data_IF_453532783302
#
_entry.id   IF_453532783302
#
_cell.length_a   1.000
_cell.length_b   1.000
_cell.length_c   1.000
_cell.angle_alpha   90.00
_cell.angle_beta   90.00
_cell.angle_gamma   90.00
#
_symmetry.space_group_name_H-M   'P 1'
#
loop_
_entity.id
_entity.type
_entity.pdbx_description
1 polymer ?
#
# COMPACT_ATOMS: atom_id res chain seq x y z
N UNK A 1 -14.83 28.25 -21.43
CA UNK A 1 -14.60 26.85 -21.90
C UNK A 1 -13.48 26.80 -21.50
N UNK A 2 -12.80 25.71 -20.79
CA UNK A 2 -11.76 25.30 -20.17
C UNK A 2 -11.55 24.02 -21.11
N UNK A 3 -10.07 24.64 -21.59
CA UNK A 3 -9.12 22.95 -22.32
C UNK A 3 -9.37 21.98 -21.24
N UNK A 4 -10.37 20.98 -21.41
CA UNK A 4 -9.75 20.01 -20.87
C UNK A 4 -7.61 19.13 -21.01
N UNK A 5 -7.02 19.74 -19.61
CA UNK A 5 -6.05 19.36 -19.91
C UNK A 5 -5.71 17.90 -19.71
N UNK A 6 -5.14 17.54 -20.65
CA UNK A 6 -4.55 15.69 -20.88
C UNK A 6 -4.10 15.47 -19.08
N UNK A 7 -5.23 14.41 -18.90
CA UNK A 7 -4.68 13.95 -17.72
C UNK A 7 -3.04 13.97 -17.26
N UNK A 8 -2.87 14.63 -16.11
CA UNK A 8 -0.91 14.50 -15.92
C UNK A 8 -0.59 12.78 -15.87
N UNK A 9 0.55 12.41 -16.73
CA UNK A 9 0.86 11.27 -16.58
C UNK A 9 1.73 11.07 -15.00
N UNK A 10 1.51 9.66 -14.79
CA UNK A 10 1.84 9.81 -13.24
C UNK A 10 3.52 9.94 -12.93
N UNK A 11 4.64 10.33 -14.03
CA UNK A 11 5.53 10.45 -14.16
C UNK A 11 5.43 12.09 -13.37
N UNK A 12 4.75 12.66 -14.51
CA UNK A 12 4.77 14.28 -13.68
C UNK A 12 4.35 14.76 -12.57
N UNK A 13 3.29 13.52 -12.02
CA UNK A 13 3.22 13.37 -10.97
C UNK A 13 3.56 13.22 -9.67
N UNK A 14 4.25 12.34 -10.24
CA UNK A 14 5.74 12.00 -9.03
C UNK A 14 6.66 13.27 -9.19
N UNK A 15 7.16 13.83 -10.43
CA UNK A 15 7.94 14.73 -9.88
C UNK A 15 7.49 15.87 -9.17
N UNK A 16 5.88 15.87 -9.67
CA UNK A 16 5.51 17.33 -8.83
C UNK A 16 5.17 16.67 -7.23
N UNK A 17 5.32 15.47 -6.84
CA UNK A 17 5.40 15.56 -5.50
C UNK A 17 6.17 15.56 -4.78
N UNK A 18 7.68 15.06 -5.39
CA UNK A 18 9.21 15.47 -5.53
C UNK A 18 9.23 16.47 -4.91
N UNK A 19 8.88 17.85 -5.55
CA UNK A 19 9.05 19.12 -5.17
C UNK A 19 8.14 19.50 -3.83
N UNK A 20 7.17 19.35 -3.90
CA UNK A 20 6.36 19.59 -2.79
C UNK A 20 7.03 19.23 -1.23
N UNK A 21 7.56 17.83 -1.58
CA UNK A 21 8.45 16.83 -0.14
C UNK A 21 10.04 17.85 0.30
N UNK A 22 10.62 18.08 -0.98
CA UNK A 22 11.82 19.04 -0.88
C UNK A 22 11.47 20.50 -0.22
N UNK A 23 10.49 21.09 -0.83
CA UNK A 23 9.83 22.22 -0.47
C UNK A 23 9.46 22.63 0.83
N UNK A 24 9.06 21.50 1.74
CA UNK A 24 8.80 21.07 2.93
C UNK A 24 10.05 20.66 3.71
N UNK A 25 11.13 20.08 3.20
CA UNK A 25 12.15 19.80 4.09
C UNK A 25 11.66 18.51 4.37
N UNK A 26 10.97 17.72 3.88
CA UNK A 26 10.30 16.37 4.36
C UNK A 26 12.21 15.55 4.29
N UNK A 27 12.96 15.40 3.65
CA UNK A 27 13.95 14.74 3.19
C UNK A 27 14.32 13.20 3.08
N UNK A 28 13.50 13.25 2.00
CA UNK A 28 13.38 12.22 1.25
C UNK A 28 14.56 11.61 0.56
N UNK A 29 15.89 10.77 0.08
CA UNK A 29 16.39 10.06 -0.47
C UNK A 29 16.16 9.85 -1.98
N UNK A 30 14.89 9.20 -1.86
CA UNK A 30 14.48 8.54 -2.63
C UNK A 30 12.85 8.06 -2.78
N UNK A 31 12.24 8.55 -3.82
CA UNK A 31 10.49 7.99 -3.66
C UNK A 31 10.14 7.14 -4.41
N UNK A 32 9.40 5.96 -4.32
CA UNK A 32 9.20 4.78 -4.89
C UNK A 32 7.21 4.89 -4.78
N UNK A 33 6.50 3.84 -5.88
CA UNK A 33 5.09 3.97 -5.77
C UNK A 33 5.01 2.12 -5.72
N UNK A 34 4.03 1.87 -5.37
CA UNK A 34 3.40 0.56 -5.64
C UNK A 34 3.06 0.01 -7.39
N UNK A 35 3.47 -0.75 -7.60
CA UNK A 35 2.91 -1.11 -9.12
C UNK A 35 3.78 -0.74 -10.33
N UNK A 36 3.82 -1.50 -11.04
CA UNK A 36 4.46 -0.72 -12.68
C UNK A 36 3.59 0.42 -13.39
N UNK A 37 3.98 0.83 -14.33
CA UNK A 37 3.76 1.61 -15.31
C UNK A 37 2.33 0.75 -15.98
N UNK A 38 2.39 0.34 -16.07
CA UNK A 38 1.31 -0.51 -16.93
C UNK A 38 0.13 -0.63 -16.09
N UNK A 39 0.22 -0.84 -14.55
CA UNK A 39 -1.00 -1.30 -13.57
C UNK A 39 -1.44 0.20 -13.02
N UNK A 40 -0.82 1.33 -13.41
CA UNK A 40 -1.30 2.17 -12.90
C UNK A 40 -2.28 3.16 -14.43
N UNK A 41 -3.87 2.77 -13.98
CA UNK A 41 -4.42 3.55 -15.31
C UNK A 41 -5.25 4.88 -15.04
N UNK A 42 -4.47 6.46 -15.28
CA UNK A 42 -5.11 7.59 -15.35
C UNK A 42 -6.66 7.45 -15.72
N UNK A 43 -7.22 8.01 -15.14
CA UNK A 43 -7.43 9.11 -13.90
C UNK A 43 -7.89 8.08 -12.72
N UNK A 44 -7.88 6.71 -12.64
CA UNK A 44 -8.47 5.81 -12.05
C UNK A 44 -7.58 5.59 -10.64
N UNK A 45 -6.71 5.01 -11.15
CA UNK A 45 -5.35 4.88 -10.42
C UNK A 45 -4.53 5.88 -9.41
N UNK A 46 -4.72 5.56 -7.79
CA UNK A 46 -3.79 6.34 -7.31
C UNK A 46 -2.52 5.76 -7.32
N UNK A 47 -1.34 6.90 -7.04
CA UNK A 47 -0.38 6.74 -6.25
C UNK A 47 0.45 6.50 -5.27
N UNK A 48 0.46 5.17 -4.82
CA UNK A 48 0.66 4.68 -3.75
C UNK A 48 1.88 4.63 -3.64
N UNK A 49 2.66 6.05 -2.99
CA UNK A 49 3.94 6.21 -2.81
C UNK A 49 4.50 5.49 -1.33
N UNK A 50 6.04 5.27 -1.68
CA UNK A 50 6.96 4.87 -0.39
C UNK A 50 7.81 6.46 -0.39
N UNK A 51 8.29 6.59 1.06
CA UNK A 51 9.04 7.24 1.01
C UNK A 51 10.80 6.49 1.76
N UNK A 52 11.75 6.72 1.19
CA UNK A 52 13.11 6.33 1.63
C UNK A 52 13.72 7.68 2.15
N UNK A 53 14.12 7.74 3.36
CA UNK A 53 15.25 8.28 4.09
C UNK A 53 16.59 7.74 4.50
N UNK A 54 17.29 9.11 4.59
CA UNK A 54 18.94 9.00 4.86
C UNK A 54 18.88 7.28 6.21
N UNK A 55 18.40 8.43 6.96
CA UNK A 55 17.97 7.79 8.40
C UNK A 55 16.58 8.29 9.22
N UNK A 56 16.35 7.95 10.50
CA UNK A 56 14.94 7.99 11.17
C UNK A 56 15.13 9.40 11.26
N UNK A 57 14.32 10.58 11.16
CA UNK A 57 14.42 11.56 11.76
C UNK A 57 14.45 11.76 13.26
N UNK A 58 14.99 12.50 13.65
CA UNK A 58 15.06 13.08 15.20
C UNK A 58 13.98 13.58 15.87
N UNK A 59 12.59 13.57 14.99
CA UNK A 59 11.26 14.10 15.27
C UNK A 59 10.52 13.16 14.52
N UNK A 60 9.84 12.25 14.43
CA UNK A 60 9.12 11.90 13.84
C UNK A 60 7.43 12.57 13.29
N UNK A 61 6.85 13.62 14.28
CA UNK A 61 5.98 14.07 15.11
C UNK A 61 5.99 14.89 13.54
N UNK A 62 6.99 16.32 13.92
CA UNK A 62 6.84 17.17 13.22
C UNK A 62 7.43 16.69 11.76
N UNK A 63 8.43 15.81 10.98
CA UNK A 63 8.57 15.02 10.16
C UNK A 63 6.90 14.49 9.30
N UNK A 64 6.11 14.76 9.89
CA UNK A 64 4.66 13.83 9.27
C UNK A 64 4.12 15.50 9.65
N UNK A 65 3.99 16.44 10.33
CA UNK A 65 3.61 17.78 9.85
C UNK A 65 4.10 18.14 8.84
N UNK A 66 5.12 18.57 8.27
CA UNK A 66 6.00 18.66 7.04
C UNK A 66 5.55 18.08 5.79
N UNK A 67 5.05 16.32 5.88
CA UNK A 67 4.58 15.39 5.02
C UNK A 67 3.00 15.83 4.56
N UNK A 68 2.27 16.00 5.74
CA UNK A 68 0.76 16.44 5.54
C UNK A 68 0.84 17.19 4.85
N UNK A 69 1.32 18.51 5.36
CA UNK A 69 1.53 19.69 4.04
C UNK A 69 2.14 19.62 2.53
N UNK A 70 3.63 18.96 2.52
CA UNK A 70 3.39 18.62 1.09
C UNK A 70 2.11 17.95 0.47
N UNK A 71 1.56 17.11 0.88
CA UNK A 71 0.81 16.24 0.22
C UNK A 71 -0.47 17.27 0.00
N UNK A 72 -1.04 17.71 1.24
CA UNK A 72 -2.22 18.74 1.03
C UNK A 72 -1.95 19.95 0.00
N UNK A 73 -0.29 20.31 -0.26
CA UNK A 73 -0.02 21.35 -1.39
C UNK A 73 -0.21 20.02 -2.74
N UNK A 74 0.52 19.79 -2.82
CA UNK A 74 0.52 18.67 -4.08
C UNK A 74 -0.87 18.17 -4.82
N UNK A 75 -2.14 17.96 -3.68
CA UNK A 75 -3.18 17.53 -4.17
C UNK A 75 -3.81 19.12 -4.70
N UNK A 76 -3.84 19.91 -3.92
CA UNK A 76 -4.78 21.05 -3.97
C UNK A 76 -4.02 22.13 -5.60
N UNK A 77 -3.13 21.12 -6.28
CA UNK A 77 -2.62 21.65 -7.32
C UNK A 77 -3.47 21.94 -8.63
N UNK A 78 -4.26 20.56 -8.24
CA UNK A 78 -5.28 20.53 -9.64
C UNK A 78 -6.01 19.42 -8.84
N UNK A 79 -7.42 19.59 -9.59
CA UNK A 79 -8.97 18.81 -8.99
C UNK A 79 -8.53 17.10 -9.75
N UNK A 80 -7.70 17.05 -10.82
CA UNK A 80 -7.65 15.59 -10.95
C UNK A 80 -6.76 14.53 -9.72
N UNK A 81 -5.76 15.43 -8.74
CA UNK A 81 -4.84 14.84 -7.71
C UNK A 81 -5.83 14.59 -7.10
N UNK A 82 -6.91 14.73 -6.42
CA UNK A 82 -7.60 14.04 -5.57
C UNK A 82 -7.75 12.25 -5.65
N UNK A 83 -7.95 12.05 -6.59
CA UNK A 83 -7.83 10.47 -7.00
C UNK A 83 -7.02 9.86 -6.99
N UNK A 84 -5.69 10.81 -8.03
CA UNK A 84 -4.40 10.28 -8.15
C UNK A 84 -3.60 10.25 -6.69
N UNK A 85 -3.31 11.20 -5.93
CA UNK A 85 -3.00 11.15 -4.73
C UNK A 85 -3.90 11.33 -3.81
N UNK A 86 -4.83 10.02 -3.71
CA UNK A 86 -5.97 10.19 -2.97
C UNK A 86 -5.12 9.81 -1.18
N UNK A 87 -3.91 9.18 -0.82
CA UNK A 87 -3.40 8.85 0.27
C UNK A 87 -1.77 9.25 -0.11
N UNK A 88 -1.60 10.07 1.59
CA UNK A 88 0.04 10.04 1.46
C UNK A 88 0.54 9.26 1.65
N UNK A 89 1.53 9.00 1.81
CA UNK A 89 2.83 7.66 1.42
C UNK A 89 2.01 7.01 2.65
N UNK A 90 2.31 5.49 1.60
CA UNK A 90 1.72 4.26 2.88
C UNK A 90 2.65 3.54 3.75
N UNK A 91 4.12 3.78 3.68
CA UNK A 91 6.01 3.53 4.18
C UNK A 91 6.46 4.64 4.17
N UNK A 92 7.24 4.56 5.18
CA UNK A 92 8.23 5.50 5.30
C UNK A 92 9.87 4.30 6.29
N UNK A 93 10.77 4.40 5.15
CA UNK A 93 11.96 3.20 5.57
C UNK A 93 12.76 4.03 5.44
N UNK A 94 14.48 3.17 6.32
CA UNK A 94 15.56 4.04 5.96
C UNK A 94 16.30 3.22 4.88
N UNK A 95 17.08 4.33 4.04
CA UNK A 95 18.53 3.20 2.92
C UNK A 95 18.80 2.10 4.32
N UNK A 96 19.05 2.07 5.39
CA UNK A 96 19.56 0.87 5.89
C UNK A 96 19.08 -0.16 5.25
N UNK A 97 17.44 -0.02 6.07
CA UNK A 97 16.38 -1.05 6.49
C UNK A 97 16.67 -1.52 5.07
N UNK A 98 16.43 -0.77 4.11
CA UNK A 98 16.33 -1.35 2.40
C UNK A 98 17.49 -1.77 2.04
N UNK A 99 19.04 -1.53 2.12
CA UNK A 99 20.20 -2.27 2.45
C UNK A 99 20.02 -3.97 3.07
N UNK A 100 19.59 -3.86 4.39
CA UNK A 100 19.87 -5.16 5.52
C UNK A 100 18.27 -5.88 4.93
N UNK A 101 17.76 -5.84 3.88
CA UNK A 101 16.96 -6.50 3.71
C UNK A 101 15.89 -7.05 4.73
N UNK A 102 15.28 -6.24 5.23
CA UNK A 102 14.12 -5.66 5.92
C UNK A 102 12.62 -5.38 5.68
N UNK A 103 13.10 -4.92 4.44
CA UNK A 103 11.63 -4.44 3.85
C UNK A 103 11.35 -5.60 3.19
N UNK A 104 10.08 -6.16 3.18
CA UNK A 104 9.87 -7.42 2.65
C UNK A 104 10.01 -7.21 1.36
N UNK A 105 10.29 -9.03 0.73
CA UNK A 105 10.67 -8.81 -0.79
C UNK A 105 9.59 -8.76 -1.54
N UNK A 106 8.43 -9.70 -1.04
CA UNK A 106 7.08 -9.49 -2.34
C UNK A 106 6.70 -8.05 -2.37
N UNK A 107 6.52 -6.86 -0.87
CA UNK A 107 6.32 -5.75 -1.30
C UNK A 107 7.10 -5.15 -2.24
N UNK A 108 8.47 -5.02 -1.64
CA UNK A 108 9.27 -4.68 -2.91
C UNK A 108 9.53 -4.84 -4.31
N UNK A 109 9.44 -5.93 -4.43
CA UNK A 109 8.95 -6.58 -5.85
C UNK A 109 8.34 -5.65 -6.82
N UNK A 110 7.07 -5.08 -6.15
CA UNK A 110 6.09 -4.40 -6.69
C UNK A 110 6.61 -2.85 -6.85
N UNK A 111 7.55 -2.39 -6.56
CA UNK A 111 8.03 -1.01 -6.30
C UNK A 111 8.48 -0.69 -7.89
N UNK A 112 8.05 0.48 -8.41
CA UNK A 112 8.59 1.55 -9.17
C UNK A 112 9.14 2.85 -8.79
N UNK A 113 10.23 3.13 -9.28
CA UNK A 113 11.27 4.28 -8.92
C UNK A 113 10.65 5.55 -9.74
N UNK A 114 10.23 6.95 -8.63
CA UNK A 114 9.90 7.98 -8.92
C UNK A 114 10.91 8.90 -9.49
N UNK A 115 12.11 8.64 -8.14
CA UNK A 115 12.87 9.18 -7.89
C UNK A 115 14.52 8.82 -7.77
N UNK A 116 15.59 9.29 -7.66
CA UNK A 116 16.51 9.04 -6.45
C UNK A 116 17.38 7.74 -7.31
N UNK A 117 18.25 7.45 -6.33
CA UNK A 117 19.41 6.12 -7.00
C UNK A 117 19.11 4.76 -7.91
N UNK A 118 18.91 4.90 -9.20
CA UNK A 118 18.07 3.99 -9.68
C UNK A 118 19.16 2.71 -9.92
N UNK A 119 20.54 2.89 -9.92
CA UNK A 119 21.68 1.62 -9.42
C UNK A 119 21.26 1.04 -7.94
N UNK A 120 20.78 1.68 -6.74
CA UNK A 120 20.13 1.09 -5.48
C UNK A 120 19.16 0.87 -5.51
N UNK A 121 17.89 1.52 -6.20
CA UNK A 121 16.70 0.93 -6.42
C UNK A 121 16.88 -0.40 -7.61
N UNK A 122 17.35 -0.68 -8.46
CA UNK A 122 17.79 -1.58 -9.28
C UNK A 122 18.10 -2.82 -8.21
N UNK A 123 19.71 -2.37 -7.44
CA UNK A 123 20.00 -3.87 -6.78
C UNK A 123 18.80 -4.27 -5.93
N UNK A 124 18.39 -3.55 -5.34
CA UNK A 124 16.87 -3.97 -3.82
C UNK A 124 16.13 -4.63 -4.39
N UNK A 125 15.45 -4.31 -5.83
CA UNK A 125 14.67 -5.09 -6.62
C UNK A 125 15.17 -6.28 -7.33
N UNK A 126 15.96 -6.45 -7.75
CA UNK A 126 16.50 -7.44 -8.31
C UNK A 126 16.87 -8.56 -7.14
N UNK A 127 17.13 -8.10 -5.99
CA UNK A 127 17.56 -9.16 -4.64
C UNK A 127 16.05 -9.27 -4.44
N UNK A 128 14.98 -8.38 -4.33
CA UNK A 128 13.90 -8.88 -4.08
C UNK A 128 13.41 -10.09 -4.62
N UNK A 129 13.27 -9.72 -5.73
CA UNK A 129 12.99 -11.36 -6.98
C UNK A 129 13.43 -12.26 -6.96
N UNK A 130 14.71 -12.25 -7.26
CA UNK A 130 15.70 -13.54 -6.99
C UNK A 130 15.52 -14.18 -5.55
N UNK A 131 15.33 -13.34 -4.84
CA UNK A 131 15.69 -13.96 -3.24
C UNK A 131 14.66 -15.66 -3.01
N UNK A 132 15.00 -16.63 -2.66
CA UNK A 132 13.96 -17.98 -2.49
C UNK A 132 12.67 -17.63 -1.90
N UNK A 133 11.77 -18.28 -2.17
CA UNK A 133 10.60 -18.20 -1.88
C UNK A 133 10.41 -18.72 -0.62
N UNK A 134 9.76 -17.45 0.61
CA UNK A 134 9.97 -17.95 2.11
C UNK A 134 7.92 -18.19 2.79
N UNK A 135 8.40 -18.31 3.89
CA UNK A 135 6.55 -18.37 4.57
C UNK A 135 6.72 -16.89 4.45
N UNK A 136 7.52 -15.83 4.36
CA UNK A 136 6.98 -14.33 4.56
C UNK A 136 6.27 -14.22 3.71
N UNK A 137 6.66 -14.67 2.63
CA UNK A 137 5.83 -14.55 0.69
C UNK A 137 4.76 -15.25 0.98
N UNK A 138 4.43 -16.29 1.56
CA UNK A 138 3.18 -16.68 1.46
C UNK A 138 1.93 -16.12 2.48
N UNK A 139 2.45 -15.96 3.56
CA UNK A 139 1.68 -15.03 4.41
C UNK A 139 1.56 -13.59 3.74
N UNK A 140 2.27 -13.01 2.97
CA UNK A 140 1.81 -11.48 2.27
C UNK A 140 0.90 -11.88 1.29
N UNK A 141 1.18 -12.72 0.10
CA UNK A 141 0.05 -13.35 -0.77
C UNK A 141 -1.35 -13.39 -0.48
N UNK A 142 -0.93 -14.42 0.67
CA UNK A 142 -2.73 -15.09 1.57
C UNK A 142 -3.34 -13.70 2.00
N UNK A 143 -2.64 -12.78 2.33
CA UNK A 143 -3.11 -11.63 3.35
C UNK A 143 -4.03 -10.89 2.49
N UNK A 144 -3.30 -10.57 1.07
CA UNK A 144 -4.05 -10.22 -0.14
C UNK A 144 -5.50 -10.57 -0.58
N UNK A 145 -5.48 -12.14 -0.29
CA UNK A 145 -6.49 -13.20 -0.44
C UNK A 145 -7.54 -13.11 0.41
N UNK A 146 -7.24 -13.30 2.04
CA UNK A 146 -8.19 -13.15 2.38
C UNK A 146 -8.68 -11.57 2.57
N UNK A 147 -7.87 -10.84 2.92
CA UNK A 147 -8.28 -9.55 2.95
C UNK A 147 -9.35 -9.29 1.62
N UNK A 148 -9.54 -9.91 0.36
CA UNK A 148 -10.64 -9.36 -0.59
C UNK A 148 -11.63 -10.80 -0.84
N UNK A 149 -11.31 -11.64 -0.36
CA UNK A 149 -12.11 -12.92 -0.43
C UNK A 149 -13.27 -13.45 0.73
N UNK A 150 -12.33 -13.05 1.85
CA UNK A 150 -12.81 -13.64 3.20
C UNK A 150 -13.66 -11.87 3.90
N UNK A 151 -14.12 -11.23 3.00
CA UNK A 151 -15.01 -10.38 3.14
C UNK A 151 -15.90 -10.11 2.18
N UNK A 152 -16.15 -11.03 0.99
CA UNK A 152 -17.63 -10.58 -0.24
C UNK A 152 -16.91 -9.40 -0.68
N UNK A 153 -15.91 -8.39 -1.07
CA UNK A 153 -15.79 -7.26 -2.16
C UNK A 153 -17.15 -7.00 -2.58
N UNK A 154 -17.25 -5.18 -2.08
CA UNK A 154 -18.16 -4.64 -1.74
C UNK A 154 -17.61 -3.51 -2.79
N UNK A 155 -18.55 -2.87 -3.89
CA UNK A 155 -18.00 -2.06 -5.16
C UNK A 155 -18.46 -0.70 -4.42
N UNK A 156 -19.56 -0.87 -3.48
CA UNK A 156 -20.16 0.46 -3.04
C UNK A 156 -18.88 0.62 -1.86
N UNK A 157 -18.15 -0.33 -1.46
CA UNK A 157 -16.85 0.30 -0.53
C UNK A 157 -15.94 1.10 -1.19
N UNK A 158 -15.96 0.91 -2.66
CA UNK A 158 -14.83 2.21 -3.05
C UNK A 158 -15.47 3.53 -3.44
N UNK A 159 -14.98 4.88 -3.03
CA UNK A 159 -15.73 5.82 -3.23
C UNK A 159 -15.47 6.14 -3.99
N UNK A 160 -16.51 6.77 -5.25
CA UNK A 160 -15.93 7.88 -6.54
C UNK A 160 -15.91 9.20 -5.56
N UNK A 161 -16.03 9.13 -4.67
CA UNK A 161 -16.28 10.79 -4.61
C UNK A 161 -15.21 11.76 -4.59
N UNK A 162 -13.75 11.07 -4.90
CA UNK A 162 -13.20 12.16 -5.72
C UNK A 162 -13.00 12.14 -7.39
N UNK A 163 -13.32 11.27 -7.49
CA UNK A 163 -13.70 11.22 -8.89
C UNK A 163 -14.21 12.30 -9.83
N UNK A 164 -13.39 13.16 -10.52
CA UNK A 164 -13.81 14.27 -11.06
C UNK A 164 -14.85 14.02 -12.54
N UNK A 165 -14.34 12.55 -13.37
CA UNK A 165 -15.14 12.12 -14.85
C UNK A 165 -15.37 10.74 -14.62
N UNK A 166 -16.34 10.37 -15.22
CA UNK A 166 -16.82 9.35 -15.95
C UNK A 166 -16.62 8.30 -14.59
N UNK A 167 -17.43 8.19 -13.57
CA UNK A 167 -17.78 7.17 -12.54
C UNK A 167 -18.29 5.88 -12.75
N UNK A 168 -18.59 5.60 -14.29
CA UNK A 168 -18.92 4.21 -15.05
C UNK A 168 -17.79 3.70 -15.73
N UNK A 169 -17.07 3.92 -15.98
CA UNK A 169 -15.21 3.48 -15.87
C UNK A 169 -14.68 3.38 -14.59
N UNK A 170 -14.67 4.40 -13.66
CA UNK A 170 -13.94 4.18 -12.47
C UNK A 170 -15.21 2.89 -11.44
N UNK A 171 -15.89 2.60 -12.15
CA UNK A 171 -16.40 1.46 -11.09
C UNK A 171 -16.52 0.34 -11.97
N UNK A 172 -15.90 0.35 -13.04
CA UNK A 172 -15.52 -0.85 -13.95
C UNK A 172 -13.60 -1.06 -13.30
N UNK A 173 -13.10 -0.34 -13.44
CA UNK A 173 -11.58 0.05 -13.25
C UNK A 173 -12.27 -0.69 -11.70
N UNK A 174 -12.80 0.20 -10.72
CA UNK A 174 -12.46 -0.15 -9.16
C UNK A 174 -12.64 -2.43 -9.43
N UNK A 175 -13.38 -2.75 -10.25
CA UNK A 175 -13.75 -4.58 -10.41
C UNK A 175 -12.71 -4.98 -10.67
N UNK A 176 -12.15 -4.46 -11.80
CA UNK A 176 -10.81 -4.95 -12.76
C UNK A 176 -9.46 -5.00 -11.86
N UNK A 177 -9.23 -3.34 -11.09
CA UNK A 177 -7.88 -3.26 -10.80
C UNK A 177 -7.90 -3.23 -9.24
N UNK A 178 -8.48 -3.08 -8.20
CA UNK A 178 -8.58 -2.90 -6.52
C UNK A 178 -9.04 -4.57 -6.17
N UNK A 179 -10.16 -5.17 -7.62
CA UNK A 179 -10.45 -6.45 -6.88
C UNK A 179 -9.99 -7.56 -7.79
N UNK A 180 -9.98 -7.74 -8.90
CA UNK A 180 -9.69 -8.92 -9.52
C UNK A 180 -8.41 -9.09 -9.42
N UNK A 181 -7.07 -8.01 -10.29
CA UNK A 181 -6.09 -7.72 -10.78
C UNK A 181 -5.35 -8.46 -8.88
N UNK A 182 -5.55 -7.66 -8.71
CA UNK A 182 -4.91 -7.74 -7.00
C UNK A 182 -4.97 -9.26 -6.76
N UNK A 183 -5.95 -9.66 -6.50
CA UNK A 183 -6.57 -11.28 -6.02
C UNK A 183 -5.76 -12.32 -7.26
N UNK A 184 -5.94 -12.26 -8.31
CA UNK A 184 -5.41 -12.75 -9.69
C UNK A 184 -3.70 -12.80 -9.35
N UNK A 185 -3.23 -11.48 -8.92
CA UNK A 185 -1.53 -11.27 -8.81
C UNK A 185 -1.11 -12.30 -7.24
N UNK A 186 -1.88 -12.13 -6.39
CA UNK A 186 -1.52 -13.00 -6.00
C UNK A 186 -1.89 -14.59 -5.42
N UNK A 187 -2.68 -14.74 -6.21
CA UNK A 187 -3.20 -16.41 -6.42
C UNK A 187 -2.37 -16.55 -7.76
N UNK A 188 -1.64 -16.23 -8.49
CA UNK A 188 -0.08 -16.48 -9.37
C UNK A 188 0.77 -16.74 -8.63
N UNK A 189 1.38 -15.17 -7.68
CA UNK A 189 2.31 -15.60 -7.01
C UNK A 189 2.77 -16.99 -6.11
N UNK A 190 1.26 -16.92 -5.41
CA UNK A 190 1.43 -18.29 -4.69
C UNK A 190 1.19 -20.10 -5.63
N UNK A 191 1.11 -19.79 -6.21
CA UNK A 191 0.59 -21.27 -7.19
C UNK A 191 1.98 -21.26 -8.05
N UNK A 192 3.02 -20.10 -7.99
CA UNK A 192 3.84 -20.33 -9.23
C UNK A 192 5.37 -20.55 -7.95
N UNK A 193 5.00 -19.84 -6.70
CA UNK A 193 5.75 -19.53 -6.05
C UNK A 193 6.93 -18.70 -6.37
N UNK A 194 6.33 -17.70 -7.32
CA UNK A 194 7.66 -16.59 -8.00
C UNK A 194 6.34 -15.14 -7.90
N UNK A 195 7.63 -14.41 -6.77
CA UNK A 195 6.85 -13.28 -7.04
C UNK A 195 6.79 -12.04 -8.15
N UNK A 196 5.63 -11.97 -8.63
CA UNK A 196 5.27 -11.19 -9.40
C UNK A 196 5.36 -9.95 -9.56
N UNK A 197 6.14 -9.43 -10.47
CA UNK A 197 6.46 -7.39 -10.76
C UNK A 197 5.26 -6.74 -10.09
N UNK A 198 3.76 -7.07 -11.03
CA UNK A 198 2.85 -6.56 -11.12
C UNK A 198 1.74 -7.00 -11.61
N UNK A 199 0.14 -6.17 -11.25
CA UNK A 199 -1.24 -6.72 -11.67
C UNK A 199 -1.32 -7.67 -13.08
N UNK A 200 -0.80 -6.80 -14.06
CA UNK A 200 -1.15 -6.91 -15.33
C UNK A 200 0.26 -8.35 -15.84
N UNK A 201 0.99 -7.95 -15.04
CA UNK A 201 1.93 -9.05 -15.44
C UNK A 201 1.49 -10.26 -14.94
N UNK A 202 0.92 -10.51 -13.75
CA UNK A 202 0.04 -11.82 -13.22
C UNK A 202 -0.82 -12.44 -14.02
N UNK A 203 -1.63 -11.50 -14.86
CA UNK A 203 -2.94 -11.38 -15.98
C UNK A 203 -2.17 -12.25 -17.46
N UNK A 204 -0.71 -11.58 -17.65
CA UNK A 204 0.09 -12.31 -18.55
C UNK A 204 0.42 -13.31 -18.43
N UNK A 205 1.63 -14.04 -17.56
CA UNK A 205 2.30 -14.91 -17.34
C UNK A 205 1.46 -16.04 -16.46
N UNK A 206 0.24 -15.59 -15.74
CA UNK A 206 -0.01 -16.89 -15.02
C UNK A 206 -1.74 -16.76 -15.88
N UNK A 207 -1.60 -17.98 -16.56
CA UNK A 207 -3.14 -18.40 -17.89
C UNK A 207 -3.56 -19.96 -17.47
N UNK A 208 -3.60 -20.38 -16.04
CA UNK A 208 -4.25 -21.50 -15.79
C UNK A 208 -5.62 -22.54 -16.83
N UNK A 209 -5.56 -23.46 -17.62
CA UNK A 209 -6.37 -23.51 -18.67
C UNK A 209 -8.03 -23.40 -18.13
N UNK A 210 -8.46 -22.72 -19.16
CA UNK A 210 -9.54 -22.64 -18.67
C UNK A 210 -9.92 -20.86 -18.55
N UNK A 211 -9.21 -20.20 -18.04
CA UNK A 211 -8.83 -18.88 -17.61
C UNK A 211 -8.26 -17.81 -18.62
N UNK A 212 -7.63 -18.07 -19.95
CA UNK A 212 -7.56 -17.64 -20.44
C UNK A 212 -8.09 -16.38 -21.41
N UNK A 213 -9.63 -16.61 -21.55
CA UNK A 213 -10.26 -15.02 -21.41
C UNK A 213 -10.80 -14.57 -21.10
N UNK A 214 -10.61 -14.97 -19.81
CA UNK A 214 -11.04 -14.27 -18.37
C UNK A 214 -9.62 -13.02 -18.20
N UNK A 215 -8.83 -13.60 -18.55
CA UNK A 215 -7.45 -12.73 -18.14
C UNK A 215 -7.64 -11.92 -19.28
N UNK A 216 -7.69 -12.48 -20.86
CA UNK A 216 -7.64 -11.18 -22.13
C UNK A 216 -8.76 -10.17 -21.87
N UNK A 217 -10.10 -10.98 -21.59
CA UNK A 217 -11.18 -9.54 -21.19
C UNK A 217 -10.42 -8.64 -19.67
N UNK A 218 -9.92 -9.18 -19.14
CA UNK A 218 -9.63 -8.10 -17.75
C UNK A 218 -8.23 -6.99 -18.35
N UNK A 219 -7.38 -7.91 -19.13
CA UNK A 219 -6.73 -6.81 -19.39
C UNK A 219 -6.78 -6.05 -21.22
N UNK A 220 -7.90 -6.26 -21.54
CA UNK A 220 -8.70 -5.60 -22.85
C UNK A 220 -9.15 -4.29 -21.93
N UNK A 221 -9.69 -4.40 -21.08
CA UNK A 221 -10.12 -3.26 -19.91
C UNK A 221 -8.77 -2.29 -19.27
N UNK A 222 -7.91 -2.57 -19.78
CA UNK A 222 -6.57 -1.60 -19.26
C UNK A 222 -6.52 -0.69 -20.54
N UNK A 223 -6.60 -1.27 -21.97
CA UNK A 223 -6.29 -1.09 -23.27
C UNK A 223 -7.95 -0.13 -23.38
N UNK A 224 -7.44 0.97 -23.66
CA UNK A 224 -8.64 1.99 -23.63
C UNK A 224 -9.22 1.71 -25.24
N UNK A 225 -9.77 0.67 -25.80
CA UNK A 225 -10.03 -0.02 -27.20
C UNK A 225 -11.55 0.90 -27.56
N UNK A 226 -11.72 1.09 -28.16
CA UNK A 226 -12.87 2.29 -28.73
C UNK A 226 -13.93 1.28 -29.29
N UNK A 227 -13.84 -0.18 -29.42
CA UNK A 227 -14.42 -0.87 -30.63
C UNK A 227 -15.48 -1.78 -30.15
N UNK A 228 -15.69 -1.74 -28.84
CA UNK A 228 -16.64 -2.60 -28.12
C UNK A 228 -17.39 -1.92 -26.89
N UNK A 229 -19.03 -1.68 -27.23
CA UNK A 229 -19.73 -1.31 -25.91
C UNK A 229 -19.51 -1.82 -24.90
N UNK A 230 -19.07 -1.03 -23.80
CA UNK A 230 -18.12 -1.06 -22.33
C UNK A 230 -19.34 -1.78 -21.38
N UNK A 231 -18.74 -3.24 -20.72
CA UNK A 231 -19.78 -4.43 -20.49
C UNK A 231 -19.78 -3.38 -18.76
N UNK A 232 -21.29 -3.62 -18.26
CA UNK A 232 -21.48 -2.82 -16.85
C UNK A 232 -20.65 -3.93 -15.87
N UNK A 233 -20.53 -2.88 -14.94
CA UNK A 233 -19.82 -2.91 -13.68
C UNK A 233 -20.25 -4.14 -13.27
N UNK A 234 -21.53 -4.13 -13.12
CA UNK A 234 -22.14 -5.56 -12.33
C UNK A 234 -21.80 -6.93 -12.96
N UNK A 235 -21.94 -6.81 -14.55
CA UNK A 235 -21.28 -7.66 -15.17
C UNK A 235 -19.87 -8.63 -15.06
N UNK A 236 -19.38 -7.62 -15.04
CA UNK A 236 -17.89 -7.54 -14.72
C UNK A 236 -17.45 -8.15 -12.98
N UNK A 237 -18.09 -7.80 -12.92
CA UNK A 237 -17.88 -8.11 -10.72
C UNK A 237 -18.24 -9.75 -10.82
N UNK A 238 -19.73 -9.84 -11.44
CA UNK A 238 -19.54 -11.48 -11.26
C UNK A 238 -18.67 -12.61 -12.04
N UNK A 239 -18.05 -11.67 -13.42
CA UNK A 239 -17.27 -12.71 -13.71
C UNK A 239 -15.74 -12.55 -13.26
N UNK A 240 -15.72 -12.08 -12.75
CA UNK A 240 -14.42 -11.60 -11.68
C UNK A 240 -14.89 -12.56 -10.46
N UNK A 241 -15.64 -12.70 -9.95
CA UNK A 241 -16.16 -13.80 -9.37
C UNK A 241 -16.09 -15.62 -9.38
N UNK A 242 -16.47 -15.60 -10.30
CA UNK A 242 -16.05 -16.90 -11.23
C UNK A 242 -14.43 -16.76 -11.88
N UNK A 243 -14.38 -15.77 -12.54
CA UNK A 243 -12.53 -16.28 -12.50
C UNK A 243 -11.68 -16.04 -11.58
N UNK A 244 -12.31 -15.69 -10.09
CA UNK A 244 -11.36 -15.91 -9.42
C UNK A 244 -11.30 -17.32 -8.48
N UNK A 245 -13.18 -17.73 -8.53
CA UNK A 245 -13.26 -18.83 -8.08
C UNK A 245 -12.52 -19.99 -8.55
N UNK A 246 -12.22 -20.15 -9.86
CA UNK A 246 -11.50 -20.87 -10.57
C UNK A 246 -10.17 -21.03 -10.21
N UNK A 247 -9.68 -19.71 -10.46
CA UNK A 247 -8.15 -19.29 -9.81
C UNK A 247 -7.84 -19.81 -8.85
N UNK A 248 -8.49 -19.58 -7.74
CA UNK A 248 -7.96 -20.44 -6.25
C UNK A 248 -8.56 -22.00 -6.07
N UNK A 249 -9.01 -22.48 -7.15
CA UNK A 249 -8.89 -23.88 -7.30
C UNK A 249 -7.42 -24.39 -7.33
N UNK A 250 -6.58 -23.63 -8.45
CA UNK A 250 -5.30 -23.99 -8.24
C UNK A 250 -3.95 -23.04 -7.66
N UNK A 251 -4.65 -22.45 -6.79
CA UNK A 251 -3.70 -22.06 -5.35
C UNK A 251 -3.27 -23.63 -4.33
N UNK A 252 -2.05 -22.98 -4.25
CA UNK A 252 -1.89 -25.17 -3.12
C UNK A 252 -2.59 -24.57 -1.78
N UNK A 253 -2.94 -25.23 -1.28
CA UNK A 253 -3.36 -25.33 0.20
C UNK A 253 -2.03 -24.79 0.92
N UNK A 254 -2.42 -24.03 1.52
CA UNK A 254 -1.22 -23.24 3.17
C UNK A 254 -0.52 -24.48 3.95
N UNK A 255 0.60 -24.57 3.82
CA UNK A 255 1.63 -25.33 4.30
C UNK A 255 1.41 -25.16 6.29
N UNK A 256 1.46 -26.29 6.41
CA UNK A 256 1.86 -25.38 8.34
C UNK A 256 2.86 -25.05 8.29
N UNK A 257 2.65 -23.09 8.83
CA UNK A 257 3.67 -22.40 9.03
C UNK A 257 4.60 -22.86 10.21
N UNK A 258 6.11 -23.31 9.69
CA UNK A 258 6.84 -23.89 10.97
C UNK A 258 7.03 -22.53 11.57
N UNK A 259 7.65 -23.08 12.92
CA UNK A 259 7.76 -21.99 13.51
C UNK A 259 8.91 -21.17 13.40
N UNK A 260 9.01 -20.43 12.19
CA UNK A 260 10.44 -19.59 11.89
C UNK A 260 10.10 -18.31 12.27
N UNK A 261 9.00 -17.84 13.70
CA UNK A 261 8.58 -16.85 13.79
C UNK A 261 10.16 -15.69 14.48
N UNK A 262 11.18 -16.22 14.79
CA UNK A 262 12.75 -15.33 14.73
C UNK A 262 13.07 -14.40 13.77
N UNK A 263 13.06 -15.28 12.61
CA UNK A 263 14.04 -14.74 11.29
C UNK A 263 13.13 -13.53 10.83
N UNK A 264 11.40 -13.90 11.00
CA UNK A 264 10.82 -12.94 10.49
C UNK A 264 9.97 -12.00 11.91
N UNK A 265 10.42 -11.76 12.48
CA UNK A 265 10.36 -10.60 13.92
C UNK A 265 10.88 -9.27 13.42
N UNK A 266 12.53 -9.32 12.49
CA UNK A 266 13.07 -8.36 12.63
C UNK A 266 11.88 -7.19 10.65
N UNK A 267 12.06 -8.09 10.16
CA UNK A 267 10.64 -7.55 8.77
C UNK A 267 9.85 -7.63 9.27
N UNK A 268 8.67 -7.94 9.97
CA UNK A 268 7.60 -7.72 10.65
C UNK A 268 7.47 -6.19 11.70
N UNK A 269 8.29 -6.25 12.54
CA UNK A 269 8.83 -5.16 12.91
C UNK A 269 9.14 -3.58 11.68
N UNK A 270 9.79 -3.54 11.08
CA UNK A 270 10.17 -2.50 9.75
C UNK A 270 9.29 -2.46 9.05
N UNK A 271 8.40 -3.34 8.80
CA UNK A 271 7.09 -3.28 8.08
C UNK A 271 6.43 -2.33 9.03
N UNK A 272 5.92 -2.53 9.69
CA UNK A 272 5.20 -2.65 11.26
C UNK A 272 5.13 -1.13 11.36
N UNK A 273 6.65 -0.60 11.52
CA UNK A 273 7.47 0.68 11.88
C UNK A 273 7.40 1.48 10.39
N UNK A 274 7.68 0.92 9.49
CA UNK A 274 7.35 1.72 8.19
C UNK A 274 6.17 2.72 7.94
N UNK A 275 5.03 1.53 8.05
CA UNK A 275 3.94 1.65 8.35
C UNK A 275 2.86 2.74 8.96
N UNK A 276 3.43 2.61 10.26
CA UNK A 276 3.22 3.44 11.46
C UNK A 276 3.74 5.43 11.26
N UNK A 277 4.97 5.03 10.30
CA UNK A 277 5.76 6.43 10.52
C UNK A 277 5.23 7.59 9.62
N UNK A 278 4.11 7.13 8.97
CA UNK A 278 3.92 7.64 7.96
C UNK A 278 2.24 8.45 8.35
N UNK A 279 1.66 7.76 9.89
CA UNK A 279 0.06 8.16 10.15
C UNK A 279 -0.21 9.11 10.56
N UNK A 280 0.33 9.74 11.44
CA UNK A 280 0.33 11.56 11.67
C UNK A 280 0.00 12.26 10.53
N UNK A 281 0.71 11.70 9.03
CA UNK A 281 0.45 12.72 7.83
C UNK A 281 -0.44 12.68 7.68
N UNK A 282 -1.06 10.69 7.56
CA UNK A 282 -2.57 10.66 6.78
C UNK A 282 -3.36 10.81 7.61
N UNK A 283 -3.30 10.94 8.80
CA UNK A 283 -4.74 11.77 9.71
C UNK A 283 -4.62 12.80 9.46
N UNK A 284 -3.36 13.65 9.67
CA UNK A 284 -3.56 14.96 9.37
C UNK A 284 -4.12 15.37 8.40
N UNK A 285 -3.79 14.63 7.21
CA UNK A 285 -4.76 15.23 5.95
C UNK A 285 -5.72 14.35 5.81
N UNK A 286 -6.48 13.38 6.28
CA UNK A 286 -7.99 12.94 6.34
C UNK A 286 -8.70 13.67 7.56
N UNK A 287 -8.26 14.41 8.61
CA UNK A 287 -9.08 15.33 9.76
C UNK A 287 -9.13 16.88 9.12
N UNK A 288 -8.23 17.19 8.15
CA UNK A 288 -8.29 18.49 7.11
C UNK A 288 -7.62 18.44 5.97
N UNK A 289 -8.67 18.12 5.24
CA UNK A 289 -8.22 17.52 3.86
C UNK A 289 -8.58 18.83 2.86
N UNK A 290 -7.96 18.91 1.63
CA UNK A 290 -7.86 20.47 0.96
C UNK A 290 -9.83 20.61 1.09
N UNK A 291 -10.13 21.72 0.25
CA UNK A 291 -11.32 21.77 0.18
C UNK A 291 -11.62 21.05 -1.31
N UNK A 292 -12.98 20.47 -1.20
CA UNK A 292 -13.75 19.60 -2.14
C UNK A 292 -13.19 18.18 -2.25
N UNK A 293 -12.13 17.50 -1.09
CA UNK A 293 -11.48 16.27 -1.55
C UNK A 293 -12.32 15.74 0.02
N UNK A 294 -12.74 14.65 -0.26
CA UNK A 294 -13.59 13.45 0.54
C UNK A 294 -12.25 13.03 1.10
N UNK A 295 -12.28 12.49 2.48
CA UNK A 295 -11.48 11.61 3.12
C UNK A 295 -12.54 10.49 4.32
N UNK A 296 -13.44 10.55 4.47
CA UNK A 296 -14.47 10.05 5.73
C UNK A 296 -14.29 8.86 5.17
N UNK A 297 -14.22 8.60 4.02
CA UNK A 297 -13.99 7.19 3.83
C UNK A 297 -12.68 6.07 3.68
N UNK A 298 -11.97 7.29 3.98
CA UNK A 298 -10.47 6.75 3.95
C UNK A 298 -10.61 6.73 5.65
N UNK A 299 -10.77 7.56 6.58
CA UNK A 299 -10.73 6.95 7.62
C UNK A 299 -11.36 5.75 8.23
N UNK A 300 -12.62 5.55 8.41
CA UNK A 300 -13.24 4.26 7.89
C UNK A 300 -12.89 3.16 7.35
N UNK A 301 -11.80 3.34 6.34
CA UNK A 301 -10.55 2.19 6.04
C UNK A 301 -9.25 2.20 6.85
N UNK A 302 -8.35 2.56 7.68
CA UNK A 302 -7.77 2.72 8.99
C UNK A 302 -8.02 1.91 9.82
N UNK A 303 -9.31 1.60 10.22
CA UNK A 303 -9.12 0.31 11.21
C UNK A 303 -8.96 -1.02 10.46
N UNK A 304 -8.49 -1.23 9.86
CA UNK A 304 -8.49 -3.04 8.58
C UNK A 304 -6.43 -3.02 9.12
N UNK A 305 -5.85 -1.76 8.71
CA UNK A 305 -4.68 -1.22 8.38
C UNK A 305 -3.89 -1.14 10.22
N UNK A 306 -4.68 -0.83 11.37
CA UNK A 306 -4.57 -0.70 12.31
C UNK A 306 -4.52 -1.94 13.20
N UNK A 307 -5.55 -2.70 13.15
CA UNK A 307 -6.10 -3.71 13.75
C UNK A 307 -4.75 -5.16 13.31
N UNK A 308 -4.80 -4.66 11.82
CA UNK A 308 -3.49 -5.77 11.32
C UNK A 308 -2.24 -5.55 11.99
N UNK A 309 -1.68 -4.02 12.33
CA UNK A 309 -0.42 -2.94 12.92
C UNK A 309 -0.57 -4.00 14.53
N UNK A 310 -1.59 -3.82 15.20
CA UNK A 310 -1.84 -4.33 16.67
C UNK A 310 -1.68 -5.56 16.54
N UNK A 311 -2.29 -6.58 15.91
CA UNK A 311 -1.94 -7.86 15.84
C UNK A 311 -0.68 -8.17 15.76
N UNK A 312 0.46 -7.52 14.69
CA UNK A 312 1.38 -7.98 14.44
C UNK A 312 2.62 -7.17 15.70
N UNK A 313 2.19 -6.40 16.32
CA UNK A 313 2.69 -5.82 17.79
C UNK A 313 2.63 -6.35 18.62
N UNK A 314 1.42 -7.43 18.58
CA UNK A 314 1.08 -7.97 19.73
C UNK A 314 1.65 -9.50 19.90
N UNK A 315 2.20 -9.77 18.30
CA UNK A 315 3.11 -11.22 18.25
C UNK A 315 4.38 -11.17 18.72
N UNK A 316 4.77 -9.75 18.16
CA UNK A 316 5.72 -9.39 18.56
C UNK A 316 6.14 -8.74 20.20
N UNK A 317 5.43 -8.50 20.79
CA UNK A 317 5.24 -8.53 22.09
C UNK A 317 5.56 -9.81 23.31
N UNK A 318 5.05 -10.85 22.11
CA UNK A 318 4.63 -11.98 23.53
C UNK A 318 5.16 -12.51 24.20
N UNK A 319 6.45 -12.15 24.61
CA UNK A 319 7.38 -12.78 25.83
C UNK A 319 7.50 -11.62 27.00
N UNK A 320 7.91 -10.42 26.18
CA UNK A 320 8.09 -9.25 26.86
C UNK A 320 9.67 -9.15 27.11
N UNK A 321 10.69 -9.59 26.94
CA UNK A 321 11.98 -10.01 27.44
C UNK A 321 12.79 -9.30 27.18
N UNK A 322 12.32 -8.77 25.95
CA UNK A 322 13.93 -7.81 25.43
C UNK A 322 13.10 -6.45 25.29
N UNK A 323 13.96 -5.60 25.56
CA UNK A 323 13.69 -4.16 25.45
C UNK A 323 12.71 -3.88 24.39
N UNK A 324 12.97 -4.31 23.30
CA UNK A 324 12.26 -4.30 21.95
C UNK A 324 10.64 -5.00 22.31
N UNK A 325 10.56 -5.99 22.42
CA UNK A 325 9.09 -6.52 22.99
C UNK A 325 8.66 -5.61 24.08
N UNK A 326 9.12 -5.10 25.07
CA UNK A 326 8.18 -4.22 25.63
C UNK A 326 7.82 -2.84 24.86
N UNK A 327 8.55 -2.51 24.18
CA UNK A 327 8.67 -1.45 23.45
C UNK A 327 7.12 -1.68 22.33
N UNK A 328 6.87 -2.27 21.39
CA UNK A 328 6.15 -3.08 20.60
C UNK A 328 4.87 -3.34 21.73
N UNK A 329 4.60 -3.83 23.02
CA UNK A 329 3.87 -4.09 24.02
C UNK A 329 2.82 -2.43 24.31
N UNK A 330 4.17 -1.81 24.67
CA UNK A 330 3.55 -0.03 24.74
C UNK A 330 2.81 0.56 23.09
N UNK A 331 3.48 -0.04 22.48
CA UNK A 331 3.28 0.54 21.31
C UNK A 331 1.72 0.16 20.79
N UNK A 332 1.66 -1.26 20.73
CA UNK A 332 0.29 -1.78 20.28
C UNK A 332 -0.93 -1.53 21.64
N UNK A 333 -0.61 -1.00 22.84
CA UNK A 333 -1.64 -0.46 23.56
C UNK A 333 -1.82 1.15 23.14
N UNK A 334 -1.17 1.87 22.12
CA UNK A 334 -1.70 2.90 21.42
C UNK A 334 -2.59 3.21 20.59
N UNK A 335 -2.66 1.79 19.85
CA UNK A 335 -3.65 2.21 18.17
C UNK A 335 -4.59 1.27 18.86
N UNK A 336 -5.99 2.04 18.08
CA UNK A 336 -7.04 1.49 18.26
C UNK A 336 -7.28 0.57 17.51
N UNK A 337 -7.80 -0.55 17.47
CA UNK A 337 -8.51 -1.76 17.50
C UNK A 337 -10.10 -1.77 16.87
N UNK A 338 -10.78 -0.81 17.57
CA UNK A 338 -12.19 -0.47 17.03
C UNK A 338 -12.34 -0.21 15.89
N UNK A 339 -13.76 0.39 15.26
CA UNK A 339 -13.87 1.45 14.50
C UNK A 339 -13.50 2.80 14.32
N UNK A 340 -13.24 3.18 13.07
CA UNK A 340 -12.17 4.40 13.03
C UNK A 340 -12.92 5.61 12.70
N UNK A 341 -13.01 6.47 13.34
CA UNK A 341 -13.62 8.17 13.30
C UNK A 341 -13.13 9.42 12.95
N UNK A 342 -13.35 10.32 12.97
CA UNK A 342 -12.47 11.58 12.93
C UNK A 342 -11.86 11.72 14.85
N UNK A 343 -13.38 11.48 15.56
CA UNK A 343 -12.69 11.61 17.01
C UNK A 343 -11.80 10.43 17.51
N UNK A 344 -11.93 9.50 16.60
CA UNK A 344 -10.86 7.90 16.88
C UNK A 344 -9.28 9.02 16.53
N UNK A 345 -9.89 9.23 15.46
CA UNK A 345 -8.25 9.78 15.01
C UNK A 345 -7.40 10.87 16.05
N UNK A 346 -8.39 11.59 16.13
CA UNK A 346 -7.99 13.22 17.31
C UNK A 346 -7.53 12.20 18.42
N UNK A 347 -8.31 11.66 18.77
CA UNK A 347 -7.74 10.81 20.38
C UNK A 347 -6.52 10.21 20.08
N UNK A 348 -6.35 9.83 19.02
CA UNK A 348 -5.27 8.58 18.93
C UNK A 348 -4.13 9.55 18.59
N UNK A 349 -4.44 10.89 18.37
CA UNK A 349 -3.09 12.13 17.82
C UNK A 349 -2.47 12.24 19.41
N UNK A 350 -3.79 12.70 19.95
CA UNK A 350 -3.89 13.29 21.09
C UNK A 350 -2.59 12.25 22.14
N UNK A 351 -2.99 11.55 22.00
CA UNK A 351 -2.63 10.17 22.80
C UNK A 351 -1.34 9.69 22.31
N UNK A 352 -1.07 9.92 21.29
CA UNK A 352 0.13 9.30 20.71
C UNK A 352 1.79 10.62 21.11
N UNK A 353 0.95 11.68 20.86
CA UNK A 353 1.89 13.37 21.49
C UNK A 353 2.13 13.08 22.59
N UNK A 354 1.08 12.50 24.08
CA UNK A 354 1.26 12.46 25.20
C UNK A 354 2.49 11.10 25.57
N UNK A 355 2.58 10.30 24.45
CA UNK A 355 2.96 9.26 24.95
C UNK A 355 4.36 9.42 23.44
N UNK A 356 5.04 10.45 23.20
CA UNK A 356 5.60 10.66 22.05
C UNK A 356 6.74 10.14 22.11
N UNK A 357 7.72 9.76 23.64
CA UNK A 357 8.60 9.05 23.69
C UNK A 357 9.05 7.59 23.03
N UNK A 358 7.45 6.55 23.73
CA UNK A 358 7.26 5.66 23.07
C UNK A 358 7.46 5.37 22.04
N UNK A 359 6.51 6.19 21.39
CA UNK A 359 6.22 6.59 20.10
C UNK A 359 7.68 6.98 19.14
N UNK A 360 8.27 7.81 19.55
CA UNK A 360 9.63 8.00 18.72
C UNK A 360 10.10 6.55 18.56
N UNK A 361 10.77 6.33 20.20
CA UNK A 361 11.59 5.08 20.09
C UNK A 361 11.49 3.49 19.14
N UNK A 362 9.90 3.55 19.34
CA UNK A 362 9.54 2.42 18.69
C UNK A 362 9.71 2.84 16.88
N UNK A 363 9.64 3.81 16.61
CA UNK A 363 9.36 4.31 14.94
C UNK A 363 11.18 4.78 14.32
N UNK A 364 11.65 4.88 15.61
CA UNK A 364 13.26 5.08 15.46
C UNK A 364 14.59 4.08 15.56
N UNK A 365 13.77 2.89 16.28
CA UNK A 365 14.38 1.67 16.56
C UNK A 365 15.36 0.87 15.42
N UNK A 366 16.68 0.73 15.31
CA UNK A 366 17.47 0.35 14.42
C UNK A 366 17.16 -1.38 14.29
N UNK A 367 17.01 -1.41 13.26
CA UNK A 367 17.10 -3.25 12.83
C UNK A 367 17.79 -4.17 13.70
N UNK A 368 18.96 -3.50 13.91
CA UNK A 368 20.07 -4.34 14.60
C UNK A 368 19.45 -4.84 16.13
N UNK A 369 19.06 -3.71 17.03
CA UNK A 369 17.95 -3.67 18.33
C UNK A 369 16.96 -4.65 18.39
N UNK A 370 16.33 -4.92 17.54
CA UNK A 370 15.38 -6.40 17.00
C UNK A 370 15.72 -7.25 17.38
N UNK A 371 16.10 -7.78 18.66
CA UNK A 371 16.43 -9.35 19.13
C UNK A 371 15.09 -10.12 19.75
N UNK A 372 14.83 -11.56 18.47
CA UNK A 372 13.98 -12.09 19.53
C UNK A 372 13.78 -12.48 20.64
#
# INVERSE_FOLDING_TARGET
>A
MGGAQAPPTYSRLGALYERELEARSVGAVMLTHKWQATDLLAPHSDLDVRVLLPKAPADWEEWNHRLAAAHTDAVSRDLSHRRLLEHPPGFAFTVEEANGRLVAAPELATWSLISGSVRDFQRWKSRAQMASWCDGDERFYRAILHGRLGGRYQLAADSPDNVVENIAAYRRHCVVWHYLAPCWFAAAALATRTRCPGKTAALTQWRPTGLDGYAELFLGHADDRTDTRPRSASHLLRTAHVALETAMRRVPEGGRLADHLEEHARTDWVMTAGMLRVRVARWLYYLSPPPGVATEYLIRREAKELRAAARTLTVLAAKRATPAQRLAARMAALIPTGPTTAGTLHATLALWHREKSTVQDFLSLAPADVRP
#
